data_IF_404268954191
#
_entry.id   IF_404268954191
#
_cell.length_a   1.000
_cell.length_b   1.000
_cell.length_c   1.000
_cell.angle_alpha   90.00
_cell.angle_beta   90.00
_cell.angle_gamma   90.00
#
_symmetry.space_group_name_H-M   'P 1'
#
loop_
_entity.id
_entity.type
_entity.pdbx_description
1 polymer ?
#
# COMPACT_ATOMS: atom_id res chain seq x y z
N UNK A 1 1.50 11.73 3.15
CA UNK A 1 0.64 11.18 4.72
C UNK A 1 -0.78 11.13 4.26
N UNK A 2 -1.54 11.45 3.36
CA UNK A 2 -3.07 11.99 3.11
C UNK A 2 -3.45 9.91 2.59
N UNK A 3 -2.40 8.96 1.89
CA UNK A 3 -3.34 8.20 1.41
C UNK A 3 -3.06 7.20 2.51
N UNK A 4 -2.23 7.04 3.64
CA UNK A 4 -2.28 5.95 4.99
C UNK A 4 -3.92 6.14 5.65
N UNK A 5 -3.94 7.25 5.96
CA UNK A 5 -5.56 7.81 6.64
C UNK A 5 -6.31 6.99 6.26
N UNK A 6 -6.61 7.49 4.32
CA UNK A 6 -7.83 6.78 3.82
C UNK A 6 -7.95 5.46 3.71
N UNK A 7 -6.04 4.82 3.78
CA UNK A 7 -6.27 3.28 3.42
C UNK A 7 -6.45 2.61 5.23
N UNK A 8 -6.60 3.24 6.58
CA UNK A 8 -6.95 2.56 7.65
C UNK A 8 -8.41 2.79 7.68
N UNK A 9 -9.45 4.45 6.70
CA UNK A 9 -10.48 3.85 6.61
C UNK A 9 -11.39 3.13 6.16
N UNK A 10 -10.45 2.05 4.96
CA UNK A 10 -11.11 0.85 4.46
C UNK A 10 -11.45 -0.15 5.66
N UNK A 11 -10.92 -0.53 6.64
CA UNK A 11 -11.02 -1.32 7.62
C UNK A 11 -12.37 -1.46 8.13
N UNK A 12 -12.95 -0.08 8.41
CA UNK A 12 -14.01 0.33 9.03
C UNK A 12 -15.32 0.67 8.07
N UNK A 13 -14.87 1.08 6.68
CA UNK A 13 -15.75 1.05 5.69
C UNK A 13 -16.14 -0.61 4.70
N UNK A 14 -15.25 -1.57 5.44
CA UNK A 14 -15.05 -2.84 4.45
C UNK A 14 -16.40 -3.57 5.22
N UNK A 15 -16.93 -3.13 6.28
CA UNK A 15 -18.32 -3.66 5.80
C UNK A 15 -19.40 -3.92 4.84
N UNK A 16 -18.55 -2.78 3.83
CA UNK A 16 -19.21 -2.65 2.63
C UNK A 16 -18.82 -3.49 1.23
N UNK A 17 -17.71 -4.30 1.74
CA UNK A 17 -17.10 -4.72 1.06
C UNK A 17 -15.96 -4.73 -0.17
N UNK A 18 -15.97 -3.08 -0.25
CA UNK A 18 -15.33 -2.30 -1.25
C UNK A 18 -14.01 -2.81 -0.73
N UNK A 19 -12.98 -3.05 -1.63
CA UNK A 19 -12.03 -3.07 -1.76
C UNK A 19 -11.20 -1.47 -2.11
N UNK A 20 -10.17 -0.69 -1.34
CA UNK A 20 -9.75 0.36 -2.09
C UNK A 20 -8.70 -0.11 -2.88
N UNK A 21 -8.86 0.74 -4.29
CA UNK A 21 -7.63 0.46 -6.10
C UNK A 21 -6.84 1.76 -5.70
N UNK A 22 -5.61 1.55 -5.46
CA UNK A 22 -4.40 2.61 -4.93
C UNK A 22 -3.05 2.29 -5.96
N UNK A 23 -2.97 2.89 -6.70
CA UNK A 23 -1.45 3.08 -7.94
C UNK A 23 -0.55 3.33 -7.10
N UNK A 24 -0.99 4.43 -6.14
CA UNK A 24 -0.16 5.91 -6.59
C UNK A 24 0.17 5.75 -4.66
N UNK A 25 0.56 4.52 -3.96
CA UNK A 25 0.61 4.82 -2.63
C UNK A 25 2.36 4.54 -2.06
N UNK A 26 2.72 5.83 -2.32
CA UNK A 26 3.96 6.07 -1.58
C UNK A 26 4.51 5.54 -0.07
N UNK A 27 4.18 4.71 0.55
CA UNK A 27 4.33 4.45 1.62
C UNK A 27 4.73 2.53 1.41
N UNK A 28 6.02 2.11 2.58
CA UNK A 28 6.61 1.28 2.68
C UNK A 28 5.41 0.22 3.40
N UNK A 29 4.34 0.85 3.94
CA UNK A 29 3.56 0.03 4.91
C UNK A 29 1.82 -0.49 4.28
N UNK A 30 2.27 -0.13 2.59
CA UNK A 30 1.54 -0.82 1.61
C UNK A 30 2.27 -1.88 0.88
N UNK A 31 3.24 -2.53 1.16
CA UNK A 31 3.81 -3.54 0.45
C UNK A 31 3.91 -4.60 1.77
N UNK A 32 3.45 -4.25 3.19
CA UNK A 32 3.61 -5.39 4.06
C UNK A 32 2.47 -6.20 3.50
N UNK A 33 2.94 -7.58 4.37
CA UNK A 33 1.41 -8.88 4.30
C UNK A 33 0.25 -8.16 4.46
N UNK A 34 -0.71 -8.92 3.84
CA UNK A 34 -2.04 -8.03 3.74
C UNK A 34 -3.17 -9.66 3.65
N UNK A 35 -2.75 -10.41 3.99
CA UNK A 35 -3.78 -11.93 4.27
C UNK A 35 -4.32 -11.85 5.49
N UNK A 36 -4.28 -11.44 6.58
CA UNK A 36 -5.27 -11.56 7.48
C UNK A 36 -6.08 -10.34 7.74
N UNK A 37 -7.24 -10.24 8.27
CA UNK A 37 -8.54 -8.91 8.60
C UNK A 37 -7.54 -8.16 9.80
N UNK A 38 -6.71 -8.73 10.45
CA UNK A 38 -5.98 -8.05 11.53
C UNK A 38 -4.92 -7.27 10.77
N UNK A 39 -4.52 -7.19 9.84
CA UNK A 39 -3.64 -6.03 8.72
C UNK A 39 -4.06 -5.19 8.44
N UNK A 40 -3.33 -3.99 9.06
CA UNK A 40 -3.70 -2.61 8.59
C UNK A 40 -4.69 -1.80 7.55
N UNK A 41 -3.89 -2.91 6.38
CA UNK A 41 -4.54 -2.73 4.74
C UNK A 41 -5.04 -3.20 4.45
N UNK A 42 -5.51 -4.63 4.93
CA UNK A 42 -6.07 -5.80 4.54
C UNK A 42 -7.02 -5.67 3.59
N UNK A 43 -7.70 -4.60 2.90
CA UNK A 43 -8.77 -4.51 2.04
C UNK A 43 -8.21 -3.43 1.19
N UNK A 44 -6.83 -3.48 1.02
CA UNK A 44 -5.91 -2.32 0.22
C UNK A 44 -5.07 -3.42 -0.78
N UNK A 45 -6.32 -3.05 -2.23
CA UNK A 45 -5.06 -3.44 -3.75
C UNK A 45 -4.80 -2.68 -3.99
N UNK A 46 -3.63 -2.95 -4.17
CA UNK A 46 -2.73 -2.21 -5.38
C UNK A 46 -2.70 -2.94 -6.48
N UNK A 47 -3.09 -1.73 -7.31
CA UNK A 47 -2.90 -1.87 -8.79
C UNK A 47 -1.59 -1.37 -9.48
N UNK A 48 -0.68 -2.42 -10.13
CA UNK A 48 0.50 -1.83 -10.54
C UNK A 48 1.62 -3.01 -10.26
N UNK A 49 2.41 -3.22 -11.01
CA UNK A 49 3.79 -4.01 -10.71
C UNK A 49 4.86 -3.67 -9.68
N UNK A 50 4.83 -2.10 -9.56
CA UNK A 50 5.30 -0.63 -8.90
C UNK A 50 5.58 -0.75 -7.70
N UNK A 51 6.60 -1.61 -6.67
CA UNK A 51 6.36 -1.42 -5.41
C UNK A 51 7.03 0.48 -4.94
N UNK A 52 6.81 1.06 -3.90
CA UNK A 52 7.40 1.88 -3.60
C UNK A 52 8.73 1.44 -2.88
N UNK A 53 8.96 0.28 -2.51
CA UNK A 53 10.09 -0.41 -1.89
C UNK A 53 11.07 -0.73 -3.29
N UNK A 54 10.36 -1.55 -3.81
CA UNK A 54 10.81 -1.59 -5.40
C UNK A 54 11.94 -0.32 -6.31
N UNK A 55 11.11 0.58 -6.02
CA UNK A 55 11.43 2.17 -6.63
C UNK A 55 12.45 3.03 -5.46
N UNK A 56 12.42 2.85 -4.56
CA UNK A 56 13.52 3.32 -3.61
C UNK A 56 14.67 2.41 -3.90
N UNK A 57 14.87 1.03 -3.86
CA UNK A 57 16.04 0.09 -4.06
C UNK A 57 16.13 0.83 -5.42
N UNK A 58 15.96 0.76 -6.76
CA UNK A 58 15.97 1.03 -7.94
C UNK A 58 16.59 2.78 -8.06
N UNK A 59 16.50 3.44 -7.07
CA UNK A 59 16.91 5.09 -6.90
C UNK A 59 18.39 5.16 -6.33
N UNK A 60 18.43 4.30 -5.11
CA UNK A 60 19.34 4.00 -4.32
C UNK A 60 20.65 3.47 -5.33
N UNK A 61 20.49 2.38 -5.72
CA UNK A 61 21.35 1.17 -6.87
C UNK A 61 21.64 2.79 -7.64
N UNK A 62 20.95 3.54 -8.39
CA UNK A 62 21.22 4.21 -9.24
C UNK A 62 22.18 5.05 -9.03
N UNK A 63 22.07 5.65 -7.74
CA UNK A 63 23.17 6.82 -6.85
C UNK A 63 24.15 6.22 -6.86
N UNK A 64 24.13 4.73 -6.61
CA UNK A 64 25.23 4.20 -5.79
C UNK A 64 26.74 3.49 -7.03
N UNK A 65 26.09 3.62 -8.51
CA UNK A 65 26.83 3.61 -9.67
C UNK A 65 27.51 5.23 -10.24
#
# INVERSE_FOLDING_TARGET
MVSASVARITKFLGSTGLPIITTGGFTFDFVKPKVTCKDEFYMLVRAGPLGFEDLAHFIIDLMRQ
#
